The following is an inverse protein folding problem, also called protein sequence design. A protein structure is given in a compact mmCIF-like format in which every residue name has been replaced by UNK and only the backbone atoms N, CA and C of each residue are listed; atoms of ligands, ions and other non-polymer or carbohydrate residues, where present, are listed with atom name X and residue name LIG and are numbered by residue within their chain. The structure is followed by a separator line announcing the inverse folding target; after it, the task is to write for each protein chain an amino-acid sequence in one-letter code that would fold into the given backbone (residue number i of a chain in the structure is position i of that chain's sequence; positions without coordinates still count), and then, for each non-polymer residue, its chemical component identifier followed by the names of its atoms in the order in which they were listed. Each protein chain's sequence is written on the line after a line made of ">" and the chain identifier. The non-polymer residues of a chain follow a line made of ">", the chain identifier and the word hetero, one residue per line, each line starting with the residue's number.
data_IF_338368115160
#
_entry.id   IF_338368115160
#
_cell.length_a   1.000
_cell.length_b   1.000
_cell.length_c   1.000
_cell.angle_alpha   90.00
_cell.angle_beta   90.00
_cell.angle_gamma   90.00
#
_symmetry.space_group_name_H-M   'P 1'
#
loop_
_entity.id
_entity.type
_entity.pdbx_description
1 polymer ?
#
# COMPACT_ATOMS: atom_id res chain seq x y z
N UNK A 1 -23.42 16.79 14.89
CA UNK A 1 -22.17 17.09 14.22
C UNK A 1 -22.61 18.07 12.49
N UNK A 2 -22.29 19.10 11.87
CA UNK A 2 -22.27 19.69 11.15
C UNK A 2 -21.35 19.09 9.82
N UNK A 3 -21.73 18.34 8.76
CA UNK A 3 -20.31 17.78 7.90
C UNK A 3 -21.91 18.82 6.50
N UNK A 4 -20.44 19.76 6.13
CA UNK A 4 -20.56 20.35 4.66
C UNK A 4 -20.14 20.02 3.83
N UNK A 5 -20.68 20.58 2.36
CA UNK A 5 -20.17 20.39 1.85
C UNK A 5 -19.36 20.79 1.41
N UNK A 6 -18.49 21.76 1.72
CA UNK A 6 -17.07 22.81 1.99
C UNK A 6 -16.26 21.44 2.81
N UNK A 7 -17.03 20.83 3.39
CA UNK A 7 -15.51 19.94 4.76
C UNK A 7 -15.28 18.91 3.64
N UNK A 8 -16.48 18.43 3.12
CA UNK A 8 -16.41 17.00 2.16
C UNK A 8 -15.04 17.29 0.73
N UNK A 9 -15.24 18.31 0.11
CA UNK A 9 -15.05 18.67 -0.69
C UNK A 9 -13.22 19.07 -0.47
N UNK A 10 -13.55 19.34 0.67
CA UNK A 10 -11.76 19.93 1.60
C UNK A 10 -10.84 18.68 1.50
N UNK A 11 -11.86 17.39 2.04
CA UNK A 11 -11.40 16.07 2.36
C UNK A 11 -10.95 15.49 1.08
N UNK A 12 -12.06 15.76 0.10
CA UNK A 12 -11.32 15.01 -1.43
C UNK A 12 -10.63 15.76 -2.41
N UNK A 13 -10.17 16.81 -1.72
CA UNK A 13 -9.04 17.80 -2.80
C UNK A 13 -7.63 17.22 -2.26
N UNK A 14 -8.14 17.21 -0.83
CA UNK A 14 -6.39 16.55 -0.17
C UNK A 14 -6.03 15.16 -0.28
N UNK A 15 -7.27 14.34 0.08
CA UNK A 15 -7.13 12.72 0.19
C UNK A 15 -7.26 12.01 -1.53
N UNK A 16 -7.99 12.65 -2.15
CA UNK A 16 -8.42 12.08 -3.83
C UNK A 16 -9.25 11.08 -3.33
N UNK A 17 -10.42 10.79 -2.55
CA UNK A 17 -11.51 9.77 -1.93
C UNK A 17 -12.29 10.39 -2.83
N UNK A 18 -13.41 9.34 -2.83
CA UNK A 18 -14.77 9.43 -3.46
C UNK A 18 -15.57 10.51 -2.42
N UNK A 19 -16.86 11.17 -2.56
CA UNK A 19 -17.50 11.99 -1.41
C UNK A 19 -17.91 10.58 -0.30
N UNK A 20 -18.37 9.73 -0.67
CA UNK A 20 -19.16 8.75 0.33
C UNK A 20 -17.70 8.21 0.94
N UNK A 21 -16.74 8.17 0.99
CA UNK A 21 -15.46 7.76 1.91
C UNK A 21 -15.19 9.30 2.53
N UNK A 22 -14.82 10.18 1.79
CA UNK A 22 -14.97 11.97 2.45
C UNK A 22 -16.03 12.01 3.77
N UNK A 23 -16.88 11.62 3.52
CA UNK A 23 -18.45 11.75 3.90
C UNK A 23 -18.10 11.07 5.38
N UNK A 24 -17.88 9.61 5.70
CA UNK A 24 -17.85 8.53 6.18
C UNK A 24 -16.59 8.80 6.78
N UNK A 25 -15.32 9.10 6.63
CA UNK A 25 -14.38 10.05 7.60
C UNK A 25 -14.90 10.86 8.02
N UNK A 26 -15.36 12.21 8.04
CA UNK A 26 -16.38 13.02 8.73
C UNK A 26 -17.06 12.65 9.75
N UNK A 27 -17.97 11.62 9.31
CA UNK A 27 -19.00 11.08 10.31
C UNK A 27 -17.72 10.22 11.32
N UNK A 28 -16.95 9.62 11.10
CA UNK A 28 -16.15 8.83 12.14
C UNK A 28 -15.06 9.84 13.17
N UNK A 29 -14.78 10.79 12.70
CA UNK A 29 -14.61 11.93 13.19
C UNK A 29 -15.04 12.99 13.72
N UNK A 30 -16.10 13.26 14.01
CA UNK A 30 -17.10 14.60 14.58
C UNK A 30 -16.51 15.52 13.38
N UNK A 31 -16.94 15.61 12.26
CA UNK A 31 -16.52 16.33 11.27
C UNK A 31 -15.38 17.58 11.02
N UNK A 32 -14.55 17.22 11.52
CA UNK A 32 -13.01 17.63 11.58
C UNK A 32 -12.02 17.04 10.22
N UNK A 33 -11.95 18.59 9.67
CA UNK A 33 -11.35 17.69 8.31
C UNK A 33 -10.28 17.25 8.65
N UNK A 34 -9.68 17.91 9.38
CA UNK A 34 -7.41 17.41 9.98
C UNK A 34 -8.11 16.03 9.66
N UNK A 35 -8.80 15.58 10.87
CA UNK A 35 -8.88 14.05 11.70
C UNK A 35 -9.27 13.00 10.45
N UNK A 36 -10.29 13.74 9.71
CA UNK A 36 -11.03 12.80 8.45
C UNK A 36 -9.70 12.47 7.97
N UNK A 37 -8.95 13.50 7.48
CA UNK A 37 -7.51 12.93 6.43
C UNK A 37 -6.72 11.98 7.21
N UNK A 38 -6.52 12.43 8.04
CA UNK A 38 -5.56 11.04 9.53
C UNK A 38 -6.02 10.22 9.90
N UNK A 39 -7.79 9.69 9.43
CA UNK A 39 -8.12 8.98 9.79
C UNK A 39 -8.23 7.94 8.15
N UNK A 40 -8.13 9.09 7.18
CA UNK A 40 -7.94 8.02 5.42
C UNK A 40 -6.77 7.47 5.44
N UNK A 41 -5.81 8.42 5.62
CA UNK A 41 -4.58 7.77 5.79
C UNK A 41 -4.15 6.92 6.64
N UNK A 42 -4.66 6.68 7.97
CA UNK A 42 -4.88 5.69 8.90
C UNK A 42 -5.20 4.28 7.99
N UNK A 43 -6.37 4.76 7.39
CA UNK A 43 -6.98 3.10 6.71
C UNK A 43 -6.30 2.74 5.49
N UNK A 44 -5.62 3.50 4.53
CA UNK A 44 -5.23 3.24 3.49
C UNK A 44 -3.86 2.69 4.14
N UNK A 45 -3.32 2.77 4.64
CA UNK A 45 -1.73 2.10 5.45
C UNK A 45 -2.34 1.02 5.73
N UNK A 46 -3.17 0.74 6.45
CA UNK A 46 -4.20 -0.78 7.06
C UNK A 46 -3.51 -1.03 6.18
N UNK A 47 -4.76 -1.04 4.98
CA UNK A 47 -5.01 -2.05 3.94
C UNK A 47 -3.68 -2.60 3.24
N UNK A 48 -2.50 -1.24 3.11
CA UNK A 48 -1.43 -1.73 2.87
C UNK A 48 -0.19 -2.95 3.22
N UNK A 49 -0.45 -2.43 4.69
CA UNK A 49 -0.04 -3.62 5.74
C UNK A 49 -0.66 -4.97 5.69
N UNK A 50 -2.00 -4.82 5.06
CA UNK A 50 -2.40 -6.32 4.99
C UNK A 50 -1.91 -6.94 3.71
N UNK A 51 -1.55 -6.14 2.65
CA UNK A 51 -1.22 -6.67 1.26
C UNK A 51 0.02 -7.05 1.38
N UNK A 52 0.91 -6.58 2.30
CA UNK A 52 2.17 -6.56 2.52
C UNK A 52 2.33 -8.17 3.21
N UNK A 53 1.32 -8.26 3.93
CA UNK A 53 1.27 -9.78 4.60
C UNK A 53 0.56 -10.96 3.93
N UNK A 54 0.09 -10.67 2.52
CA UNK A 54 -0.15 -11.34 1.80
C UNK A 54 0.65 -11.75 1.06
N UNK A 55 1.26 -10.37 0.55
CA UNK A 55 2.73 -10.70 -0.29
C UNK A 55 4.09 -11.82 0.07
N UNK A 56 3.80 -11.68 2.01
CA UNK A 56 4.86 -12.74 2.64
C UNK A 56 4.15 -13.95 2.70
N UNK A 57 3.19 -14.13 2.38
CA UNK A 57 2.39 -15.53 2.53
C UNK A 57 2.96 -16.09 1.50
N UNK A 58 2.61 -15.21 0.12
CA UNK A 58 3.28 -15.65 -1.46
C UNK A 58 4.06 -16.18 -1.63
N UNK A 59 5.40 -15.19 -0.72
CA UNK A 59 6.68 -15.76 -0.89
C UNK A 59 7.36 -16.77 -0.38
N UNK A 60 6.58 -16.81 0.80
CA UNK A 60 6.68 -17.84 1.71
C UNK A 60 6.36 -19.50 1.20
N UNK A 61 5.28 -19.29 0.18
CA UNK A 61 5.15 -20.72 -0.84
C UNK A 61 5.99 -20.53 -2.01
N UNK A 62 6.97 -20.10 -2.22
CA UNK A 62 8.13 -19.74 -3.30
C UNK A 62 7.85 -19.39 -4.52
N UNK A 63 8.67 -19.54 -5.54
CA UNK A 63 8.70 -19.29 -7.05
C UNK A 63 8.34 -17.76 -7.00
N UNK A 64 8.99 -16.80 -6.28
CA UNK A 64 8.63 -15.47 -6.43
C UNK A 64 10.27 -14.39 -6.39
N UNK A 65 10.08 -14.25 -7.61
CA UNK A 65 11.62 -13.92 -7.97
C UNK A 65 12.19 -12.29 -7.61
N UNK A 66 10.65 -11.39 -7.72
CA UNK A 66 10.33 -10.01 -7.49
C UNK A 66 9.12 -9.20 -7.02
N UNK A 67 8.95 -8.13 -6.79
CA UNK A 67 7.89 -7.37 -6.19
C UNK A 67 8.07 -6.54 -6.84
N UNK A 68 7.11 -5.58 -7.95
CA UNK A 68 7.47 -4.01 -8.44
C UNK A 68 6.31 -3.51 -7.59
N UNK A 69 6.72 -2.02 -7.39
CA UNK A 69 5.43 -1.41 -6.97
C UNK A 69 5.14 -0.54 -8.22
N UNK A 70 3.94 -0.48 -8.44
CA UNK A 70 3.21 0.21 -9.79
C UNK A 70 2.05 1.26 -9.06
N UNK A 71 2.37 2.39 -10.22
CA UNK A 71 1.05 3.42 -10.35
C UNK A 71 1.30 3.48 -11.24
N UNK A 72 -0.28 4.00 -11.86
CA UNK A 72 -0.71 4.48 -12.91
C UNK A 72 0.49 3.65 -14.38
N UNK A 73 0.48 2.27 -14.41
CA UNK A 73 1.16 1.40 -15.35
C UNK A 73 3.06 1.09 -15.36
N UNK A 74 2.97 2.65 -14.11
CA UNK A 74 4.79 2.85 -14.56
C UNK A 74 5.27 1.76 -13.19
N UNK A 75 6.04 1.39 -13.17
CA UNK A 75 7.44 0.67 -12.47
C UNK A 75 8.26 1.53 -11.41
N UNK A 76 7.31 1.80 -10.31
CA UNK A 76 8.79 2.66 -9.37
C UNK A 76 9.14 1.97 -8.60
N UNK A 77 9.49 0.86 -8.29
CA UNK A 77 10.29 0.46 -7.42
C UNK A 77 10.31 -1.21 -7.74
N UNK A 78 11.56 -1.50 -7.73
CA UNK A 78 11.07 -3.14 -8.37
C UNK A 78 12.42 -3.62 -6.86
N UNK A 79 11.58 -4.59 -5.72
CA UNK A 79 12.68 -5.20 -5.15
C UNK A 79 12.71 -6.68 -5.42
N UNK A 80 13.97 -7.22 -5.68
CA UNK A 80 14.42 -8.69 -5.84
C UNK A 80 13.59 -9.04 -4.24
N UNK A 81 13.11 -10.27 -4.28
CA UNK A 81 12.41 -11.30 -3.47
C UNK A 81 13.84 -12.29 -3.61
N UNK A 82 15.27 -12.35 -3.43
CA UNK A 82 16.25 -13.24 -3.71
C UNK A 82 16.10 -13.92 -2.15
N UNK A 83 15.56 -14.75 -1.54
CA UNK A 83 15.93 -15.52 -0.28
C UNK A 83 16.45 -16.55 -0.53
N UNK A 84 17.58 -15.99 -1.00
CA UNK A 84 19.07 -16.54 -1.37
C UNK A 84 19.48 -16.70 0.68
N UNK A 85 20.37 -18.20 0.81
CA UNK A 85 20.95 -18.39 2.11
C UNK A 85 22.35 -18.05 1.86
N UNK A 86 22.59 -16.31 2.20
CA UNK A 86 23.98 -15.84 1.76
C UNK A 86 25.00 -16.37 2.87
N UNK A 87 25.81 -17.45 3.07
CA UNK A 87 26.91 -17.47 3.93
C UNK A 87 26.33 -18.31 5.35
N UNK A 88 25.20 -18.71 4.79
CA UNK A 88 24.44 -19.57 6.07
C UNK A 88 23.58 -18.65 6.65
N UNK A 89 22.79 -17.53 6.23
CA UNK A 89 22.63 -16.69 6.97
C UNK A 89 21.17 -16.28 5.77
N UNK A 90 19.44 -16.64 6.50
CA UNK A 90 18.55 -16.41 5.23
C UNK A 90 18.71 -14.60 5.25
N UNK A 91 19.27 -14.27 4.31
CA UNK A 91 19.46 -12.61 3.78
C UNK A 91 18.59 -12.38 3.85
N UNK A 92 17.78 -11.29 4.71
CA UNK A 92 16.97 -9.86 4.42
C UNK A 92 15.60 -10.32 3.95
N UNK A 93 15.10 -11.36 4.81
CA UNK A 93 13.80 -11.48 4.90
C UNK A 93 12.95 -10.25 5.65
N UNK A 94 13.56 -9.79 6.14
CA UNK A 94 13.13 -7.98 6.45
C UNK A 94 13.24 -6.50 5.86
N UNK A 95 14.44 -6.80 5.33
CA UNK A 95 14.84 -5.22 4.60
C UNK A 95 13.79 -5.23 3.33
N UNK A 96 13.61 -5.99 2.56
CA UNK A 96 12.51 -5.94 1.31
C UNK A 96 10.96 -5.72 1.61
N UNK A 97 10.21 -6.28 2.37
CA UNK A 97 9.22 -5.45 3.30
C UNK A 97 9.31 -4.01 3.68
N UNK A 98 9.87 -3.57 4.45
CA UNK A 98 10.23 -2.38 4.71
C UNK A 98 10.62 -1.23 3.26
N UNK A 99 11.04 -1.60 2.45
CA UNK A 99 10.94 -0.78 1.72
C UNK A 99 9.74 -0.80 0.99
N UNK A 100 9.22 -1.73 1.05
CA UNK A 100 7.54 -1.88 0.08
C UNK A 100 6.70 -0.92 1.13
N UNK A 101 6.71 -1.02 2.25
CA UNK A 101 6.31 -0.34 3.20
C UNK A 101 6.31 1.40 2.86
N UNK A 102 7.67 1.46 2.92
CA UNK A 102 8.44 3.07 2.99
C UNK A 102 7.64 3.47 1.25
N UNK A 103 8.20 2.34 0.35
CA UNK A 103 7.51 2.78 -1.05
C UNK A 103 6.01 3.24 -1.40
N UNK A 104 5.39 2.64 -0.61
CA UNK A 104 3.81 2.70 -0.26
C UNK A 104 3.66 4.08 -0.16
N UNK A 105 3.86 4.54 1.25
CA UNK A 105 4.43 5.53 2.07
C UNK A 105 4.78 6.73 1.20
N UNK A 106 5.64 6.62 0.80
CA UNK A 106 6.36 8.12 0.33
C UNK A 106 5.16 8.00 -1.50
N UNK A 107 5.37 6.90 -2.35
CA UNK A 107 3.87 7.53 -3.08
C UNK A 107 2.35 7.17 -2.98
N UNK A 108 1.93 7.32 -1.90
CA UNK A 108 0.28 7.68 -1.51
C UNK A 108 -0.49 6.63 -1.56
N UNK A 109 0.08 5.49 -1.43
CA UNK A 109 -1.10 4.15 -0.68
C UNK A 109 -1.64 3.79 -1.46
N UNK A 110 -1.58 4.30 -3.13
CA UNK A 110 -2.50 3.92 -4.18
C UNK A 110 -1.72 3.01 -5.26
N UNK A 111 -0.70 2.25 -4.60
CA UNK A 111 -0.07 1.69 -5.45
C UNK A 111 0.15 0.14 -5.63
N UNK A 112 -0.19 -0.13 -6.55
CA UNK A 112 -0.43 -1.74 -6.62
C UNK A 112 1.09 -2.90 -6.58
N UNK A 113 0.68 -4.09 -6.07
CA UNK A 113 1.88 -4.83 -6.08
C UNK A 113 1.61 -5.86 -7.09
N UNK A 114 3.00 -5.64 -8.04
CA UNK A 114 2.86 -7.23 -8.83
C UNK A 114 4.01 -7.83 -8.49
N UNK A 115 3.68 -9.27 -9.01
CA UNK A 115 4.32 -10.27 -8.39
C UNK A 115 5.00 -10.83 -9.61
N UNK A 116 6.27 -10.72 -9.73
CA UNK A 116 7.51 -11.57 -10.92
C UNK A 116 7.88 -12.82 -10.17
N UNK A 117 7.27 -14.23 -10.82
CA UNK A 117 7.80 -15.49 -10.28
C UNK A 117 8.79 -15.59 -11.46
N UNK A 118 9.31 -16.78 -10.49
CA UNK A 118 10.81 -17.55 -11.23
C UNK A 118 10.19 -18.22 -12.89
N UNK A 119 9.54 -17.90 -13.15
CA UNK A 119 9.09 -19.07 -14.90
C UNK A 119 8.51 -17.37 -15.42
N UNK A 120 8.61 -16.31 -14.77
CA UNK A 120 8.79 -15.31 -15.58
C UNK A 120 6.96 -14.87 -15.40
N UNK A 121 5.87 -15.41 -15.34
CA UNK A 121 4.75 -15.24 -15.42
C UNK A 121 4.77 -13.86 -13.85
N UNK A 122 3.74 -13.18 -14.67
CA UNK A 122 3.58 -11.81 -13.30
C UNK A 122 1.79 -11.88 -13.32
N UNK A 123 1.81 -11.67 -11.87
CA UNK A 123 0.19 -11.48 -11.17
C UNK A 123 0.42 -9.90 -10.72
N UNK A 124 -1.07 -8.98 -10.63
CA UNK A 124 -1.27 -8.06 -9.28
C UNK A 124 -2.12 -8.33 -8.28
N UNK A 125 -1.27 -8.16 -7.94
CA UNK A 125 -2.10 -8.59 -6.00
C UNK A 125 -2.98 -7.12 -5.79
N UNK A 126 -4.07 -7.69 -6.39
CA UNK A 126 -5.36 -6.47 -6.56
C UNK A 126 -5.38 -5.28 -7.71
#
# INVERSE_FOLDING_TARGET
>A
MNITLESVDAVRERSGTSYEEAREALEATGGSVVDALIYLEQKKKSKTDERIEKLKAIVKDGNVNKIRLKKDEKVLLTVPVNVGIVGGLVGLAAAPWSILAAGAAAYGFDVKFEIVREDGSVSDLF
#
